data_IF_570186537767
#
_entry.id   IF_570186537767
#
_cell.length_a   1.000
_cell.length_b   1.000
_cell.length_c   1.000
_cell.angle_alpha   90.00
_cell.angle_beta   90.00
_cell.angle_gamma   90.00
#
_symmetry.space_group_name_H-M   'P 1'
#
loop_
_entity.id
_entity.type
_entity.pdbx_description
1 polymer ?
#
# COMPACT_ATOMS: atom_id res chain seq x y z
N UNK A 1 4.52 -9.76 -6.50
CA UNK A 1 5.02 -9.15 -5.30
C UNK A 1 4.49 -8.87 -4.40
N UNK A 2 4.94 -8.93 -3.23
CA UNK A 2 4.36 -8.94 -1.92
C UNK A 2 5.13 -7.06 -0.74
N UNK A 3 3.84 -6.81 -0.73
CA UNK A 3 3.71 -5.82 0.12
C UNK A 3 3.95 -5.81 1.65
N UNK A 4 5.11 -5.61 2.13
CA UNK A 4 4.91 -5.73 3.76
C UNK A 4 4.85 -4.40 4.71
N UNK A 5 4.15 -3.84 5.61
CA UNK A 5 4.54 -3.00 6.81
C UNK A 5 5.96 -2.43 7.05
N UNK A 6 6.45 -1.35 6.62
CA UNK A 6 8.02 -0.61 7.32
C UNK A 6 7.96 -1.12 8.60
N UNK A 7 6.96 -0.50 9.27
CA UNK A 7 6.31 -0.16 10.63
C UNK A 7 6.32 -1.26 11.45
N UNK A 8 5.55 -2.66 11.20
CA UNK A 8 5.10 -3.49 11.81
C UNK A 8 5.51 -4.90 11.59
N UNK A 9 6.03 -5.02 10.33
CA UNK A 9 6.37 -5.60 9.39
C UNK A 9 5.92 -7.23 9.29
N UNK A 10 4.38 -6.73 9.07
CA UNK A 10 3.35 -7.85 8.77
C UNK A 10 2.85 -7.49 7.27
N UNK A 11 2.57 -8.40 6.54
CA UNK A 11 1.88 -8.69 5.32
C UNK A 11 0.72 -7.32 5.34
N UNK A 12 0.87 -6.63 4.13
CA UNK A 12 -0.34 -5.66 3.55
C UNK A 12 -1.23 -6.59 2.50
N UNK A 13 -2.38 -6.20 2.24
CA UNK A 13 -3.70 -6.75 1.33
C UNK A 13 -3.07 -5.03 0.14
N UNK A 14 -3.24 -5.71 -0.76
CA UNK A 14 -3.26 -4.60 -1.96
C UNK A 14 -4.24 -5.01 -3.28
N UNK A 15 -5.23 -3.93 -3.81
CA UNK A 15 -5.90 -4.43 -4.68
C UNK A 15 -5.79 -2.93 -5.28
N UNK A 16 -6.19 -3.19 -7.05
CA UNK A 16 -6.04 -2.63 -7.60
C UNK A 16 -7.23 -2.78 -8.87
N UNK A 17 -7.56 -1.57 -9.23
CA UNK A 17 -8.93 -1.25 -10.29
C UNK A 17 -8.12 -0.30 -11.51
N UNK A 18 -8.50 -0.30 -12.59
CA UNK A 18 -7.94 0.64 -13.76
C UNK A 18 -8.77 1.81 -13.61
N UNK A 19 -7.86 2.96 -13.44
CA UNK A 19 -8.62 4.23 -13.36
C UNK A 19 -8.73 4.50 -15.04
N UNK A 20 -9.48 5.77 -14.59
CA UNK A 20 -9.76 6.98 -16.14
C UNK A 20 -9.28 8.18 -15.91
N UNK A 21 -8.30 8.66 -16.56
CA UNK A 21 -7.73 8.51 -18.16
C UNK A 21 -6.80 7.70 -17.88
N UNK A 22 -6.14 7.62 -17.22
CA UNK A 22 -4.76 6.60 -17.33
C UNK A 22 -4.37 6.23 -15.97
N UNK A 23 -3.92 5.14 -15.75
CA UNK A 23 -3.24 4.06 -14.14
C UNK A 23 -4.18 3.22 -13.80
N UNK A 24 -3.37 3.21 -12.55
CA UNK A 24 -4.64 2.39 -11.39
C UNK A 24 -5.31 2.41 -10.17
N UNK A 25 -6.42 2.76 -9.49
CA UNK A 25 -6.61 3.18 -8.16
C UNK A 25 -6.06 1.97 -7.76
N UNK A 26 -5.59 2.35 -6.60
CA UNK A 26 -5.21 1.13 -5.40
C UNK A 26 -5.65 1.44 -4.03
N UNK A 27 -5.41 0.29 -3.89
CA UNK A 27 -6.35 0.17 -2.03
C UNK A 27 -5.24 -0.43 -1.33
N UNK A 28 -4.20 -0.13 -0.25
CA UNK A 28 -3.02 -0.97 0.44
C UNK A 28 -3.51 -0.59 2.17
N UNK A 29 -3.91 -2.05 2.66
CA UNK A 29 -4.28 -1.82 4.08
C UNK A 29 -3.23 -3.03 4.88
N UNK A 30 -3.35 -2.94 6.36
CA UNK A 30 -2.60 -4.40 6.76
C UNK A 30 -4.19 -5.51 7.02
N UNK A 31 -3.87 -6.47 6.45
CA UNK A 31 -4.83 -7.36 6.79
C UNK A 31 -5.25 -7.42 8.58
N UNK A 32 -5.34 -7.39 8.87
CA UNK A 32 -5.63 -7.41 10.22
C UNK A 32 -5.34 -5.66 11.19
N UNK A 33 -6.10 -5.26 11.34
CA UNK A 33 -6.09 -4.43 12.36
C UNK A 33 -5.53 -4.34 13.82
N UNK A 34 -4.16 -4.59 13.50
CA UNK A 34 -3.34 -4.48 14.91
C UNK A 34 -2.90 -3.01 15.28
N UNK A 35 -2.45 -3.12 16.29
CA UNK A 35 -1.77 -1.33 17.00
C UNK A 35 -0.60 -1.21 15.87
N UNK A 36 -0.25 -0.11 14.95
CA UNK A 36 1.03 -0.11 13.80
C UNK A 36 0.62 1.29 14.00
N UNK A 37 2.09 1.63 14.21
CA UNK A 37 2.70 3.54 14.01
C UNK A 37 2.28 3.70 12.78
N UNK A 38 2.21 3.08 11.96
CA UNK A 38 1.97 3.71 10.12
C UNK A 38 0.27 3.63 10.21
N UNK A 39 -0.56 3.19 11.52
CA UNK A 39 -2.16 2.87 11.05
C UNK A 39 -2.93 4.60 10.76
N UNK A 40 -2.78 5.69 11.17
CA UNK A 40 -3.23 6.87 10.93
C UNK A 40 -2.60 7.28 9.06
N UNK A 41 -1.50 6.47 8.76
CA UNK A 41 -1.49 6.31 7.53
C UNK A 41 -1.97 5.65 6.53
N UNK A 42 -3.07 4.79 7.28
CA UNK A 42 -3.85 3.50 6.02
C UNK A 42 -4.87 4.27 6.31
N UNK A 43 -6.12 3.57 4.97
CA UNK A 43 -5.52 2.60 3.84
C UNK A 43 -4.27 3.92 2.97
N UNK A 44 -3.31 2.87 2.38
CA UNK A 44 -2.92 4.05 1.25
C UNK A 44 -4.28 3.80 0.29
N UNK A 45 -4.40 4.98 -0.53
CA UNK A 45 -5.33 4.87 -1.70
C UNK A 45 -4.77 6.15 -2.55
N UNK A 46 -5.26 5.89 -4.03
CA UNK A 46 -4.68 6.70 -4.78
C UNK A 46 -4.31 5.83 -6.14
N UNK A 47 -4.37 6.78 -6.81
CA UNK A 47 -4.27 6.45 -8.88
C UNK A 47 -2.61 6.52 -8.90
N UNK A 48 -2.16 5.56 -9.41
CA UNK A 48 -0.88 5.67 -9.65
C UNK A 48 -0.68 4.29 -10.82
N UNK A 49 0.74 4.76 -11.24
CA UNK A 49 0.88 3.44 -12.19
C UNK A 49 1.55 2.03 -11.49
N UNK A 50 2.43 2.31 -10.55
CA UNK A 50 3.04 1.72 -9.34
C UNK A 50 2.47 1.84 -7.99
N UNK A 51 2.26 0.76 -6.95
CA UNK A 51 1.40 0.96 -5.89
C UNK A 51 3.09 2.23 -4.72
N UNK A 52 4.28 1.98 -4.94
CA UNK A 52 5.20 2.67 -4.99
C UNK A 52 5.26 3.84 -5.05
N UNK A 53 4.78 4.53 -5.98
CA UNK A 53 4.24 6.35 -6.64
C UNK A 53 3.18 6.66 -5.43
N UNK A 54 2.45 5.46 -4.72
CA UNK A 54 1.43 6.55 -3.92
C UNK A 54 1.72 7.28 -2.70
N UNK A 55 0.96 8.51 -2.51
CA UNK A 55 1.58 9.33 -1.05
C UNK A 55 1.82 7.81 -0.07
N UNK A 56 3.05 8.74 0.63
CA UNK A 56 3.46 7.79 1.86
C UNK A 56 3.63 6.75 1.73
N UNK A 57 3.71 5.86 0.58
CA UNK A 57 4.44 4.11 0.20
C UNK A 57 5.93 4.42 0.64
N UNK A 58 6.82 5.42 0.41
CA UNK A 58 7.76 5.09 0.81
C UNK A 58 7.95 4.97 2.17
N UNK A 59 7.46 5.24 3.18
CA UNK A 59 7.46 5.71 4.88
C UNK A 59 6.30 3.99 5.12
N UNK A 60 5.80 2.99 4.35
CA UNK A 60 4.46 2.31 4.70
C UNK A 60 4.92 0.91 3.76
N UNK A 61 5.28 1.22 2.80
CA UNK A 61 5.85 -0.63 1.54
C UNK A 61 6.81 -0.43 1.68
N UNK A 62 7.54 -2.20 1.97
CA UNK A 62 8.44 -2.40 1.82
C UNK A 62 8.28 -3.57 0.82
N UNK A 63 8.99 -3.66 -0.06
CA UNK A 63 9.09 -4.85 -1.49
C UNK A 63 9.53 -6.42 -0.93
N UNK A 64 9.02 -6.75 -1.23
CA UNK A 64 9.43 -8.15 -1.61
C UNK A 64 9.49 -9.33 -2.82
N UNK A 65 10.22 -9.84 -3.26
CA UNK A 65 10.54 -10.56 -4.75
C UNK A 65 10.51 -9.63 -5.66
N UNK A 66 11.50 -9.42 -6.86
CA UNK A 66 11.40 -8.95 -8.17
C UNK A 66 11.51 -10.02 -8.80
#
# INVERSE_FOLDING_TARGET
>A
MFYWCRSCRQPLYATSSPALPDGWDWEIDHQRLDDCANGHLMPLTGTAARPEDLPNAPRVLRVFGS
#
